data_IF_204460183337
#
_entry.id   IF_204460183337
#
_cell.length_a   1.000
_cell.length_b   1.000
_cell.length_c   1.000
_cell.angle_alpha   90.00
_cell.angle_beta   90.00
_cell.angle_gamma   90.00
#
_symmetry.space_group_name_H-M   'P 1'
#
loop_
_entity.id
_entity.type
_entity.pdbx_description
1 polymer ?
#
# COMPACT_ATOMS: atom_id res chain seq x y z
N UNK A 1 -1.73 -33.72 19.39
CA UNK A 1 -2.16 -33.17 18.33
C UNK A 1 -2.91 -31.83 18.22
N UNK A 2 -3.30 -30.82 19.19
CA UNK A 2 -3.17 -29.40 19.50
C UNK A 2 -2.30 -28.66 19.47
N UNK A 3 -1.08 -29.20 19.81
CA UNK A 3 0.09 -28.61 19.49
C UNK A 3 1.17 -28.63 18.21
N UNK A 4 1.09 -30.10 17.89
CA UNK A 4 1.39 -30.54 16.87
C UNK A 4 0.75 -29.47 15.60
N UNK A 5 -0.48 -29.67 15.54
CA UNK A 5 -1.49 -28.57 14.49
C UNK A 5 -0.96 -26.65 14.59
N UNK A 6 -1.12 -26.60 15.99
CA UNK A 6 -0.49 -25.00 16.41
C UNK A 6 1.00 -24.44 15.61
N UNK A 7 1.76 -25.97 16.02
CA UNK A 7 2.85 -25.61 15.41
C UNK A 7 2.80 -25.38 13.57
N UNK A 8 2.36 -26.29 12.97
CA UNK A 8 2.40 -26.70 11.84
C UNK A 8 1.66 -24.87 11.20
N UNK A 9 0.14 -24.70 12.01
CA UNK A 9 -0.09 -23.37 11.59
C UNK A 9 0.70 -22.52 11.22
N UNK A 10 1.62 -22.08 13.12
CA UNK A 10 2.42 -21.27 12.97
C UNK A 10 3.44 -21.12 11.87
N UNK A 11 3.84 -22.26 11.70
CA UNK A 11 4.84 -22.24 10.29
C UNK A 11 4.63 -21.83 8.98
N UNK A 12 3.18 -22.05 8.73
CA UNK A 12 2.06 -21.53 7.20
C UNK A 12 2.13 -19.96 7.36
N UNK A 13 1.82 -20.07 8.52
CA UNK A 13 1.89 -18.31 8.74
C UNK A 13 2.91 -17.33 8.63
N UNK A 14 3.63 -18.04 9.32
CA UNK A 14 5.56 -17.36 9.20
C UNK A 14 5.77 -17.37 7.78
N UNK A 15 5.67 -18.74 7.03
CA UNK A 15 6.05 -18.61 5.51
C UNK A 15 5.75 -17.91 5.12
N UNK A 16 4.28 -17.54 4.87
CA UNK A 16 3.66 -16.51 4.34
C UNK A 16 3.57 -14.85 4.83
N UNK A 17 4.36 -14.71 6.04
CA UNK A 17 4.44 -13.18 6.09
C UNK A 17 5.76 -13.45 5.44
N UNK A 18 6.75 -13.93 5.16
CA UNK A 18 7.74 -13.81 4.68
C UNK A 18 7.58 -13.13 3.15
N UNK A 19 6.89 -13.73 2.45
CA UNK A 19 6.30 -13.33 1.07
C UNK A 19 5.35 -12.04 1.08
N UNK A 20 6.51 -10.99 0.18
CA UNK A 20 5.24 -10.21 -0.18
C UNK A 20 3.94 -10.61 -0.46
N UNK A 21 3.04 -9.28 0.13
CA UNK A 21 1.57 -9.78 -0.21
C UNK A 21 0.92 -10.30 -1.87
N UNK A 22 1.56 -9.28 -2.58
CA UNK A 22 1.79 -9.41 -4.18
C UNK A 22 1.73 -10.83 -4.73
N UNK A 23 3.34 -11.47 -4.04
CA UNK A 23 3.56 -12.83 -4.29
C UNK A 23 2.37 -13.88 -4.05
N UNK A 24 1.75 -13.62 -2.64
CA UNK A 24 0.80 -14.26 -2.57
C UNK A 24 -0.53 -14.08 -3.09
N UNK A 25 -0.82 -13.12 -3.58
CA UNK A 25 -1.74 -12.69 -4.42
C UNK A 25 -1.82 -13.35 -5.44
N UNK A 26 -0.64 -13.86 -6.42
CA UNK A 26 0.13 -13.85 -7.50
C UNK A 26 -0.69 -15.74 -7.19
N UNK A 27 -0.08 -16.42 -6.42
CA UNK A 27 -0.11 -17.38 -6.18
C UNK A 27 -1.25 -17.81 -6.08
N UNK A 28 -2.06 -17.44 -5.34
CA UNK A 28 -3.86 -17.59 -5.35
C UNK A 28 -4.29 -17.21 -6.53
N UNK A 29 -4.21 -16.67 -7.40
CA UNK A 29 -5.05 -16.13 -9.05
C UNK A 29 -5.61 -17.04 -9.41
N UNK A 30 -6.86 -17.03 -9.89
CA UNK A 30 -7.37 -18.19 -10.38
C UNK A 30 -6.87 -18.40 -11.43
N UNK A 31 -6.35 -17.03 -12.30
CA UNK A 31 -5.62 -17.35 -14.08
C UNK A 31 -4.45 -18.12 -14.13
N UNK A 32 -3.57 -17.97 -12.86
CA UNK A 32 -2.50 -18.74 -13.02
C UNK A 32 -3.08 -20.36 -12.63
N UNK A 33 -3.79 -20.38 -12.23
CA UNK A 33 -4.17 -22.35 -12.04
C UNK A 33 -4.88 -22.67 -13.12
N UNK A 34 -5.51 -21.73 -13.47
CA UNK A 34 -6.33 -22.00 -15.31
C UNK A 34 -5.17 -22.46 -16.00
N UNK A 35 -4.33 -21.47 -16.16
CA UNK A 35 -3.10 -21.15 -17.68
C UNK A 35 -1.92 -22.63 -17.19
N UNK A 36 -1.88 -23.42 -15.82
CA UNK A 36 -1.10 -24.20 -15.28
C UNK A 36 -1.80 -25.35 -16.07
N UNK A 37 -3.37 -25.50 -15.53
CA UNK A 37 -4.22 -26.50 -16.22
C UNK A 37 -4.36 -26.32 -17.95
N UNK A 38 -4.02 -25.96 -18.61
CA UNK A 38 -3.89 -25.91 -19.87
C UNK A 38 -2.20 -26.26 -20.35
N UNK A 39 -1.40 -26.19 -19.64
CA UNK A 39 -0.09 -26.34 -19.95
C UNK A 39 -0.37 -27.72 -19.43
N UNK A 40 -0.93 -28.51 -18.88
CA UNK A 40 -0.84 -29.57 -18.51
C UNK A 40 -1.71 -30.76 -19.14
N UNK A 41 -2.45 -29.79 -19.80
CA UNK A 41 -3.62 -30.46 -20.52
C UNK A 41 -2.76 -30.48 -22.69
N UNK A 42 -1.78 -29.71 -22.84
CA UNK A 42 -1.13 -29.17 -23.80
C UNK A 42 0.23 -30.16 -23.72
N UNK A 43 0.55 -30.67 -22.16
CA UNK A 43 2.15 -30.94 -22.79
C UNK A 43 1.94 -32.60 -21.70
N UNK A 44 2.32 -33.60 -22.49
CA UNK A 44 1.81 -34.84 -21.93
C UNK A 44 3.25 -35.64 -20.57
N UNK A 45 4.17 -34.30 -21.14
CA UNK A 45 4.69 -34.56 -19.44
C UNK A 45 4.49 -33.84 -17.77
N UNK A 46 4.88 -34.77 -17.28
CA UNK A 46 4.55 -34.06 -15.39
C UNK A 46 4.67 -33.43 -14.97
N UNK A 47 4.30 -31.86 -15.72
CA UNK A 47 4.87 -30.37 -15.30
C UNK A 47 4.36 -30.41 -14.30
N UNK A 48 5.04 -30.10 -13.46
CA UNK A 48 4.84 -29.71 -11.79
C UNK A 48 4.36 -28.39 -11.65
N UNK A 49 3.76 -27.83 -10.47
CA UNK A 49 3.24 -26.32 -10.53
C UNK A 49 4.67 -25.45 -10.24
N UNK A 50 5.63 -25.93 -9.88
CA UNK A 50 6.35 -25.59 -9.54
C UNK A 50 7.81 -25.41 -10.94
N UNK A 51 7.62 -26.18 -11.27
CA UNK A 51 8.27 -26.21 -12.88
C UNK A 51 7.64 -25.18 -14.04
N UNK A 52 6.47 -24.83 -13.61
CA UNK A 52 5.17 -24.00 -14.08
C UNK A 52 5.61 -22.90 -14.06
N UNK A 53 5.92 -22.15 -12.75
CA UNK A 53 6.42 -20.79 -12.28
C UNK A 53 7.71 -20.87 -12.60
N UNK A 54 8.86 -22.03 -12.22
CA UNK A 54 10.09 -21.69 -12.79
C UNK A 54 10.12 -21.04 -14.22
N UNK A 55 8.76 -21.88 -15.02
CA UNK A 55 9.20 -21.27 -16.68
C UNK A 55 8.85 -20.10 -16.58
N UNK A 56 7.48 -19.49 -15.64
CA UNK A 56 6.80 -18.05 -16.48
C UNK A 56 7.63 -16.92 -15.28
N UNK A 57 7.97 -17.29 -14.44
CA UNK A 57 8.53 -16.43 -13.26
C UNK A 57 10.24 -16.20 -13.08
N UNK A 58 10.90 -17.22 -13.50
CA UNK A 58 12.32 -17.26 -13.49
C UNK A 58 13.09 -16.15 -14.13
N UNK A 59 14.32 -15.28 -13.66
CA UNK A 59 14.90 -14.20 -14.36
C UNK A 59 15.94 -14.71 -15.63
N UNK A 60 15.67 -16.11 -15.76
CA UNK A 60 16.17 -16.46 -17.44
C UNK A 60 15.64 -17.04 -18.17
N UNK A 61 13.96 -16.93 -17.90
CA UNK A 61 12.98 -17.15 -18.79
C UNK A 61 12.57 -17.29 -20.21
N UNK A 62 12.58 -17.53 -21.59
CA UNK A 62 12.46 -17.20 -22.29
C UNK A 62 10.81 -17.10 -22.70
N UNK A 63 10.35 -17.94 -22.21
CA UNK A 63 9.05 -18.03 -22.23
C UNK A 63 8.17 -16.61 -22.11
N UNK A 64 8.22 -16.04 -21.13
CA UNK A 64 7.66 -14.65 -20.82
C UNK A 64 8.10 -13.68 -21.67
N UNK A 65 8.57 -13.90 -22.68
CA UNK A 65 9.26 -12.65 -23.74
C UNK A 65 8.16 -13.13 -25.18
N UNK A 66 7.54 -14.15 -25.20
CA UNK A 66 6.66 -14.91 -26.37
C UNK A 66 4.70 -13.82 -25.73
N UNK A 67 4.49 -12.99 -27.14
CA UNK A 67 3.49 -11.96 -26.46
C UNK A 67 2.00 -12.79 -26.52
N UNK A 68 1.96 -13.67 -26.06
CA UNK A 68 0.29 -14.56 -26.11
C UNK A 68 -0.66 -14.34 -24.65
N UNK A 69 0.66 -14.76 -23.52
CA UNK A 69 0.05 -15.04 -22.79
C UNK A 69 0.24 -14.25 -21.18
N UNK A 70 -0.63 -13.66 -21.01
CA UNK A 70 -0.72 -12.13 -19.96
C UNK A 70 -0.94 -12.80 -18.83
N UNK A 71 0.17 -13.55 -17.78
CA UNK A 71 0.16 -13.60 -16.75
C UNK A 71 0.38 -12.68 -15.83
N UNK A 72 -0.37 -12.65 -14.71
CA UNK A 72 -0.04 -11.80 -13.50
C UNK A 72 0.75 -11.41 -13.78
N UNK A 73 1.88 -10.40 -13.75
CA UNK A 73 3.33 -10.28 -13.13
C UNK A 73 3.80 -9.27 -11.61
N UNK A 74 4.71 -9.83 -11.67
CA UNK A 74 5.13 -8.64 -10.00
C UNK A 74 5.60 -7.66 -10.52
N UNK A 75 4.95 -6.77 -10.39
CA UNK A 75 5.76 -5.20 -10.46
C UNK A 75 6.36 -4.49 -9.40
N UNK A 76 8.21 -4.66 -9.38
CA UNK A 76 8.36 -3.90 -8.24
C UNK A 76 7.93 -2.52 -8.01
N UNK A 77 7.71 -1.96 -8.81
CA UNK A 77 7.41 -0.46 -8.92
C UNK A 77 5.68 -0.39 -7.84
N UNK A 78 4.93 -1.04 -7.80
CA UNK A 78 3.76 -1.72 -7.09
C UNK A 78 4.68 -1.52 -5.53
N UNK A 79 5.43 -2.09 -5.05
CA UNK A 79 6.20 -2.70 -3.99
C UNK A 79 6.50 -1.33 -2.96
N UNK A 80 6.54 -0.11 -4.32
CA UNK A 80 7.40 1.36 -3.83
C UNK A 80 6.25 1.99 -3.28
N UNK A 81 4.94 1.82 -3.85
CA UNK A 81 3.37 2.05 -3.14
C UNK A 81 3.12 1.72 -1.63
N UNK A 82 3.45 0.77 -1.60
CA UNK A 82 3.25 0.64 0.05
C UNK A 82 3.95 1.38 1.21
N UNK A 83 5.47 1.62 0.14
CA UNK A 83 6.40 2.42 1.40
C UNK A 83 5.80 3.87 0.92
N UNK A 84 4.98 4.95 1.49
CA UNK A 84 4.59 6.02 1.57
C UNK A 84 5.81 6.45 2.25
N UNK A 85 6.69 6.96 2.33
CA UNK A 85 7.46 7.93 3.03
C UNK A 85 6.75 9.09 3.16
N UNK A 86 6.57 8.84 4.48
CA UNK A 86 5.59 10.25 4.86
C UNK A 86 6.03 11.44 4.34
N UNK A 87 5.48 12.84 3.64
CA UNK A 87 5.81 13.75 3.02
C UNK A 87 7.02 14.44 4.05
N UNK A 88 8.34 14.61 3.61
CA UNK A 88 8.85 15.48 4.93
C UNK A 88 8.76 16.99 4.40
N UNK A 89 7.95 17.29 4.92
CA UNK A 89 7.94 18.79 5.11
C UNK A 89 8.71 19.65 5.79
N UNK A 90 10.16 20.30 4.91
CA UNK A 90 10.69 21.28 5.72
C UNK A 90 10.60 22.26 6.14
N UNK A 91 9.74 22.59 7.20
CA UNK A 91 9.63 24.51 7.78
C UNK A 91 10.69 25.10 7.84
N UNK A 92 10.79 25.97 7.51
CA UNK A 92 11.97 27.06 8.22
C UNK A 92 10.59 28.28 8.66
N UNK A 93 11.39 28.29 9.85
CA UNK A 93 10.45 29.46 10.97
C UNK A 93 11.24 30.62 10.88
N UNK A 94 10.29 31.47 10.31
CA UNK A 94 11.18 33.02 10.27
C UNK A 94 11.02 33.54 11.59
N UNK A 95 12.04 33.79 12.06
CA UNK A 95 12.60 34.19 13.57
C UNK A 95 12.36 35.39 13.39
N UNK A 96 11.04 35.53 13.88
CA UNK A 96 10.10 36.80 14.16
C UNK A 96 11.90 37.78 15.27
N UNK A 97 12.01 38.90 14.27
CA UNK A 97 12.36 39.89 15.12
C UNK A 97 11.91 40.78 15.73
N UNK A 98 12.10 41.14 17.03
CA UNK A 98 11.33 41.81 17.52
C UNK A 98 11.47 43.40 17.25
N UNK A 99 11.22 44.62 16.46
CA UNK A 99 11.48 45.49 16.37
C UNK A 99 10.87 46.48 17.58
N UNK A 100 11.17 46.88 18.64
CA UNK A 100 10.67 47.81 19.40
C UNK A 100 10.15 49.12 18.90
N UNK A 101 9.08 49.42 18.38
CA UNK A 101 8.92 51.10 18.49
C UNK A 101 9.10 52.04 19.22
N UNK A 102 9.96 52.81 18.47
CA UNK A 102 10.15 53.98 19.53
C UNK A 102 9.67 55.20 19.77
N UNK A 103 8.50 55.35 19.23
CA UNK A 103 6.98 56.00 19.27
C UNK A 103 6.02 55.20 19.58
N UNK A 104 5.37 56.07 20.38
CA UNK A 104 4.09 55.40 21.15
C UNK A 104 2.88 56.27 20.15
N UNK A 105 2.39 55.74 18.85
CA UNK A 105 0.94 56.29 18.32
C UNK A 105 -0.14 55.70 18.73
N UNK A 106 -0.40 56.64 19.72
CA UNK A 106 -1.61 56.24 20.56
C UNK A 106 -3.14 56.77 19.22
N UNK A 107 -3.78 55.52 19.00
CA UNK A 107 -4.95 56.50 18.24
C UNK A 107 -5.41 55.74 18.80
N UNK A 108 -7.11 56.53 18.92
CA UNK A 108 -8.40 55.88 19.53
C UNK A 108 -9.01 55.08 18.23
N UNK A 109 -9.27 53.81 18.03
CA UNK A 109 -9.62 52.96 17.23
C UNK A 109 -10.85 52.54 18.56
N UNK A 110 -12.13 52.82 17.25
CA UNK A 110 -14.04 52.01 17.82
C UNK A 110 -13.49 51.16 17.04
N UNK A 111 -13.23 49.62 17.88
CA UNK A 111 -13.59 48.87 17.48
C UNK A 111 -14.54 48.01 17.46
N UNK A 112 -15.68 48.19 18.13
CA UNK A 112 -17.32 47.97 17.90
C UNK A 112 -17.51 47.65 16.83
N UNK A 113 -17.20 46.11 16.86
CA UNK A 113 -18.39 45.38 15.78
C UNK A 113 -19.48 44.17 16.62
N UNK A 114 -20.73 44.93 16.25
CA UNK A 114 -21.73 43.94 16.67
C UNK A 114 -21.69 43.18 16.33
N UNK A 115 -21.45 41.29 16.42
CA UNK A 115 -21.55 40.33 16.33
C UNK A 115 -22.70 39.66 16.11
N UNK A 116 -23.73 39.97 15.66
CA UNK A 116 -25.28 38.68 15.96
C UNK A 116 -24.50 37.35 15.29
N UNK A 117 -24.64 36.52 16.73
CA UNK A 117 -25.03 34.82 16.28
C UNK A 117 -25.88 34.58 16.40
N UNK A 118 -26.21 33.99 15.41
CA UNK A 118 -27.01 33.02 15.01
C UNK A 118 -26.93 31.44 15.55
N UNK A 119 -26.91 30.91 16.46
CA UNK A 119 -26.89 29.71 16.97
C UNK A 119 -27.13 28.41 15.76
N UNK A 120 -26.21 28.33 15.12
CA UNK A 120 -27.01 26.96 13.95
C UNK A 120 -27.04 25.69 14.92
N UNK A 121 -26.72 25.60 16.02
CA UNK A 121 -26.77 23.98 16.69
C UNK A 121 -28.45 24.76 17.91
N UNK A 122 -29.08 23.99 17.05
CA UNK A 122 -30.70 24.10 18.17
C UNK A 122 -29.91 23.35 19.64
N UNK A 123 -30.60 23.92 20.63
CA UNK A 123 -30.05 22.92 22.02
C UNK A 123 -30.67 21.40 21.86
N UNK A 124 -30.04 20.70 22.65
CA UNK A 124 -30.59 19.50 22.68
C UNK A 124 -32.20 20.02 23.69
N UNK A 125 -33.22 19.73 22.50
CA UNK A 125 -34.47 19.03 23.91
C UNK A 125 -34.67 18.35 25.08
N UNK A 126 -35.08 18.26 25.74
CA UNK A 126 -35.56 17.22 26.77
C UNK A 126 -36.43 17.07 26.67
#
# INVERSE_FOLDING_TARGET
MKATLAFLLASIVFAQSLLPRSATELLHSPDVWKHFEEHKAECPASLSFLDFLWMHYSADSEHTKQKEHHLPSFDFNSVASFFVLPSASVSFDAQTVVTFLTSANFHWLNSYAFLSFKALICPPRA
#
